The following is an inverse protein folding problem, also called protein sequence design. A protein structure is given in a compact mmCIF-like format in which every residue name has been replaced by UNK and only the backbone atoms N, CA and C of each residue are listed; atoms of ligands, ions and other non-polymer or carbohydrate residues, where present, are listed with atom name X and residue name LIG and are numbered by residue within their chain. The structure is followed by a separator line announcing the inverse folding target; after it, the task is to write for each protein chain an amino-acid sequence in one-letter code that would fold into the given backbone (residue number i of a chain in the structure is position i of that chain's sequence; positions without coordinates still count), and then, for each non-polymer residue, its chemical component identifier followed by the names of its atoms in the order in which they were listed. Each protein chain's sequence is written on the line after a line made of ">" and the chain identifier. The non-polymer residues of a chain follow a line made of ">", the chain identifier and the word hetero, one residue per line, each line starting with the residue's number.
data_IF_051431464521
#
_entry.id   IF_051431464521
#
_cell.length_a   1.000
_cell.length_b   1.000
_cell.length_c   1.000
_cell.angle_alpha   90.00
_cell.angle_beta   90.00
_cell.angle_gamma   90.00
#
_symmetry.space_group_name_H-M   'P 1'
#
loop_
_entity.id
_entity.type
_entity.pdbx_description
1 polymer ?
#
# COMPACT_ATOMS: atom_id res chain seq x y z
N UNK A 1 -51.09 7.60 52.11
CA UNK A 1 -50.35 8.40 51.42
C UNK A 1 -50.75 7.25 49.95
N UNK A 2 -50.97 7.86 48.88
CA UNK A 2 -51.53 6.86 47.50
C UNK A 2 -50.13 6.63 46.69
N UNK A 3 -49.70 5.89 46.79
CA UNK A 3 -48.47 5.54 46.27
C UNK A 3 -48.53 5.98 44.36
N UNK A 4 -47.54 6.75 44.18
CA UNK A 4 -47.33 7.41 43.21
C UNK A 4 -46.94 5.80 42.06
N UNK A 5 -47.35 5.45 41.54
CA UNK A 5 -47.34 4.00 40.67
C UNK A 5 -46.22 5.24 39.50
N UNK A 6 -45.04 4.38 39.20
CA UNK A 6 -44.28 4.94 38.37
C UNK A 6 -44.90 4.89 36.57
N UNK A 7 -45.58 6.26 36.47
CA UNK A 7 -45.62 6.14 35.00
C UNK A 7 -44.71 5.48 34.02
N UNK A 8 -44.87 4.53 33.49
CA UNK A 8 -44.66 4.01 32.58
C UNK A 8 -44.53 4.94 31.38
N UNK A 9 -43.15 5.42 30.98
CA UNK A 9 -42.63 5.97 30.20
C UNK A 9 -42.65 5.17 29.09
N UNK A 10 -43.73 5.41 27.78
CA UNK A 10 -43.69 4.65 26.97
C UNK A 10 -42.54 4.81 25.90
N UNK A 11 -41.31 6.38 26.08
CA UNK A 11 -40.79 6.54 24.97
C UNK A 11 -39.31 5.81 25.55
N UNK A 12 -39.25 5.68 27.21
CA UNK A 12 -38.15 4.83 27.34
C UNK A 12 -37.68 3.10 26.89
N UNK A 13 -39.72 2.72 27.39
CA UNK A 13 -39.61 1.65 26.06
C UNK A 13 -39.32 1.28 24.79
N UNK A 14 -39.81 2.31 24.08
CA UNK A 14 -40.02 2.09 22.61
C UNK A 14 -38.09 2.30 22.10
N UNK A 15 -37.13 3.09 22.94
CA UNK A 15 -35.85 3.09 23.12
C UNK A 15 -34.91 2.04 23.25
N UNK A 16 -35.49 1.54 24.50
CA UNK A 16 -34.60 -0.33 24.59
C UNK A 16 -35.32 -1.21 23.50
N UNK A 17 -36.45 -1.19 23.10
CA UNK A 17 -37.03 -2.25 21.78
C UNK A 17 -35.86 -1.58 20.65
N UNK A 18 -35.97 -0.28 20.79
CA UNK A 18 -34.58 0.08 19.60
C UNK A 18 -33.17 -0.31 19.62
N UNK A 19 -32.70 -0.30 20.93
CA UNK A 19 -31.78 -0.75 21.11
C UNK A 19 -31.20 -2.15 21.00
N UNK A 20 -31.91 -3.03 21.76
CA UNK A 20 -31.83 -4.27 21.40
C UNK A 20 -32.49 -4.52 19.80
N UNK A 21 -32.88 -4.09 19.18
CA UNK A 21 -32.81 -4.45 17.55
C UNK A 21 -31.87 -3.93 17.03
N UNK A 22 -30.96 -2.86 17.53
CA UNK A 22 -29.44 -2.66 16.80
C UNK A 22 -28.73 -3.59 17.40
N UNK A 23 -28.49 -4.69 18.48
CA UNK A 23 -28.06 -5.23 19.16
C UNK A 23 -28.53 -6.61 18.27
N UNK A 24 -29.27 -6.84 17.77
CA UNK A 24 -29.99 -8.00 17.13
C UNK A 24 -29.72 -8.20 15.61
N UNK A 25 -29.36 -6.55 15.24
CA UNK A 25 -28.98 -6.44 13.98
C UNK A 25 -27.34 -6.81 13.49
N UNK A 26 -26.82 -6.25 14.34
CA UNK A 26 -24.97 -5.94 14.64
C UNK A 26 -24.83 -7.65 14.87
N UNK A 27 -25.85 -8.35 15.40
CA UNK A 27 -25.14 -9.95 15.90
C UNK A 27 -25.60 -10.80 14.49
N UNK A 28 -26.49 -10.16 13.80
CA UNK A 28 -27.00 -10.72 12.03
C UNK A 28 -25.55 -9.96 11.58
N UNK A 29 -24.66 -9.18 11.62
CA UNK A 29 -23.75 -8.43 10.34
C UNK A 29 -22.65 -9.15 10.95
N UNK A 30 -22.38 -9.67 12.16
CA UNK A 30 -20.83 -10.61 12.07
C UNK A 30 -21.14 -11.85 12.16
N UNK A 31 -22.31 -12.88 12.01
CA UNK A 31 -22.39 -13.62 11.56
C UNK A 31 -22.26 -13.71 10.01
N UNK A 32 -23.20 -13.19 9.48
CA UNK A 32 -23.21 -12.71 7.69
C UNK A 32 -21.73 -12.28 7.50
N UNK A 33 -20.97 -11.41 7.52
CA UNK A 33 -19.29 -11.01 7.34
C UNK A 33 -18.71 -12.05 7.63
N UNK A 34 -18.44 -12.62 9.01
CA UNK A 34 -18.02 -14.23 9.10
C UNK A 34 -17.55 -15.23 8.12
N UNK A 35 -19.52 -15.31 7.45
CA UNK A 35 -19.48 -16.25 6.76
C UNK A 35 -19.28 -16.12 5.12
N UNK A 36 -19.04 -14.88 4.95
CA UNK A 36 -18.99 -13.63 3.42
C UNK A 36 -16.99 -13.78 3.52
N UNK A 37 -16.67 -13.76 4.70
CA UNK A 37 -15.47 -13.96 4.32
C UNK A 37 -14.92 -15.47 4.42
N UNK A 38 -15.39 -16.31 5.17
CA UNK A 38 -15.12 -17.40 4.34
C UNK A 38 -15.47 -18.16 3.06
N UNK A 39 -16.34 -17.60 2.47
CA UNK A 39 -17.06 -18.26 1.52
C UNK A 39 -16.48 -17.24 0.31
N UNK A 40 -16.80 -16.13 0.33
CA UNK A 40 -15.90 -15.56 -0.63
C UNK A 40 -15.89 -14.33 -0.22
N UNK A 41 -13.98 -13.96 0.08
CA UNK A 41 -13.58 -12.84 0.73
C UNK A 41 -13.49 -11.51 -0.28
N UNK A 42 -13.83 -11.86 -1.45
CA UNK A 42 -13.58 -10.88 -2.55
C UNK A 42 -14.75 -10.19 -2.80
N UNK A 43 -14.32 -8.35 -2.79
CA UNK A 43 -15.56 -7.53 -2.85
C UNK A 43 -15.81 -7.21 -4.24
N UNK A 44 -17.11 -6.98 -4.75
CA UNK A 44 -17.28 -6.48 -5.75
C UNK A 44 -17.27 -4.77 -6.19
N UNK A 45 -17.08 -4.18 -7.27
CA UNK A 45 -16.75 -3.00 -7.91
C UNK A 45 -17.62 -1.90 -6.83
N UNK A 46 -18.84 -2.56 -6.73
CA UNK A 46 -19.90 -1.71 -5.73
C UNK A 46 -19.41 -1.56 -4.55
N UNK A 47 -19.17 -2.87 -3.73
CA UNK A 47 -18.33 -2.85 -2.67
C UNK A 47 -17.10 -2.10 -2.28
N UNK A 48 -16.24 -2.16 -3.16
CA UNK A 48 -15.32 -1.42 -3.21
C UNK A 48 -15.52 0.22 -3.16
N UNK A 49 -16.30 0.72 -4.08
CA UNK A 49 -17.05 2.48 -4.10
C UNK A 49 -17.57 2.63 -2.97
N UNK A 50 -18.64 1.68 -2.21
CA UNK A 50 -19.35 1.91 -1.10
C UNK A 50 -18.31 1.70 0.20
N UNK A 51 -16.88 1.18 -0.11
CA UNK A 51 -16.07 0.89 1.08
C UNK A 51 -16.09 -0.32 2.14
N UNK A 52 -17.55 -1.16 1.80
CA UNK A 52 -17.91 -2.11 3.01
C UNK A 52 -18.12 -3.33 2.61
N UNK A 53 -18.52 -5.04 2.59
CA UNK A 53 -19.05 -5.35 2.42
C UNK A 53 -20.50 -5.21 1.95
N UNK A 54 -21.87 -6.31 1.24
CA UNK A 54 -22.83 -5.97 1.35
C UNK A 54 -23.46 -6.13 2.80
N UNK A 55 -22.51 -7.13 3.44
CA UNK A 55 -23.10 -7.85 4.92
C UNK A 55 -22.44 -7.31 6.35
N UNK A 56 -21.87 -6.32 5.66
CA UNK A 56 -21.02 -5.12 6.52
C UNK A 56 -22.13 -3.87 7.18
N UNK A 57 -23.03 -4.14 6.49
CA UNK A 57 -24.29 -2.44 6.80
C UNK A 57 -25.18 -3.50 7.09
N UNK A 58 -26.05 -2.50 8.09
CA UNK A 58 -27.44 -3.49 8.49
C UNK A 58 -28.54 -3.66 8.09
N UNK A 59 -28.88 -4.70 7.98
CA UNK A 59 -29.42 -5.45 6.90
C UNK A 59 -30.79 -4.71 6.57
N UNK A 60 -31.55 -3.46 7.19
CA UNK A 60 -32.81 -2.91 7.04
C UNK A 60 -32.27 -1.31 6.44
N UNK A 61 -31.11 -0.94 6.19
CA UNK A 61 -30.39 0.11 5.90
C UNK A 61 -30.17 0.03 4.17
N UNK A 62 -28.99 -1.26 4.29
CA UNK A 62 -28.00 -1.97 3.59
C UNK A 62 -28.82 -1.70 1.86
N UNK A 63 -29.76 -1.83 1.53
CA UNK A 63 -30.17 -1.92 0.01
C UNK A 63 -30.36 -0.29 -0.15
N UNK A 64 -30.87 0.22 0.69
CA UNK A 64 -30.58 1.91 0.80
C UNK A 64 -29.41 2.48 0.26
N UNK A 65 -28.51 1.94 1.02
CA UNK A 65 -26.99 2.58 1.00
C UNK A 65 -26.58 2.37 -0.71
N UNK A 66 -26.92 0.88 -1.00
CA UNK A 66 -26.23 0.45 -2.53
C UNK A 66 -27.00 1.35 -3.52
N UNK A 67 -28.86 1.62 -2.97
CA UNK A 67 -29.35 2.15 -3.79
C UNK A 67 -29.72 3.52 -4.09
N UNK A 68 -28.84 4.31 -2.67
CA UNK A 68 -28.11 5.52 -3.16
C UNK A 68 -26.91 5.98 -3.84
N UNK A 69 -26.05 4.99 -3.53
CA UNK A 69 -24.67 4.79 -4.75
C UNK A 69 -25.02 4.52 -5.81
N UNK A 70 -25.91 3.68 -6.61
CA UNK A 70 -26.49 3.93 -8.07
C UNK A 70 -27.19 4.77 -8.45
N UNK A 71 -27.54 5.95 -7.57
CA UNK A 71 -28.01 7.30 -7.79
C UNK A 71 -27.50 8.26 -8.30
N UNK A 72 -25.83 8.09 -7.20
CA UNK A 72 -24.98 8.70 -7.55
C UNK A 72 -24.70 9.79 -6.17
N UNK A 73 -25.09 9.44 -5.29
CA UNK A 73 -25.01 9.36 -4.28
C UNK A 73 -23.55 8.69 -2.95
N UNK A 74 -22.41 9.68 -3.05
CA UNK A 74 -21.69 8.93 -2.24
C UNK A 74 -21.43 8.98 -0.50
N UNK A 75 -22.01 8.26 0.19
CA UNK A 75 -22.48 7.99 1.37
C UNK A 75 -21.13 7.38 2.25
N UNK A 76 -21.10 7.78 3.19
CA UNK A 76 -20.07 7.50 4.28
C UNK A 76 -20.60 6.66 5.40
N UNK A 77 -21.33 6.79 5.97
CA UNK A 77 -22.09 6.09 6.95
C UNK A 77 -23.48 5.98 6.97
N UNK A 78 -23.88 4.51 7.93
CA UNK A 78 -25.45 4.55 6.95
C UNK A 78 -25.97 3.31 8.82
N UNK A 79 -27.27 3.34 9.29
CA UNK A 79 -28.11 2.68 10.34
C UNK A 79 -28.45 3.34 11.83
N UNK A 80 -28.64 2.52 12.76
CA UNK A 80 -28.86 3.44 13.93
C UNK A 80 -28.34 4.59 14.41
N UNK A 81 -28.35 5.58 14.60
CA UNK A 81 -27.66 6.72 15.06
C UNK A 81 -28.20 7.16 16.74
N UNK A 82 -27.66 7.81 17.65
CA UNK A 82 -27.87 8.29 18.69
C UNK A 82 -27.58 7.22 19.88
N UNK A 83 -27.44 8.40 20.73
CA UNK A 83 -26.92 7.17 22.28
C UNK A 83 -27.96 5.94 22.42
N UNK A 84 -29.47 5.91 22.21
CA UNK A 84 -30.09 4.80 22.60
C UNK A 84 -31.02 4.72 21.13
N UNK A 85 -30.14 4.75 19.75
CA UNK A 85 -30.44 4.47 18.58
C UNK A 85 -32.07 4.93 18.48
N UNK A 86 -32.24 6.29 18.72
CA UNK A 86 -33.52 7.05 18.59
C UNK A 86 -33.51 7.81 17.06
N UNK A 87 -32.55 7.56 16.31
CA UNK A 87 -32.91 8.06 14.68
C UNK A 87 -32.24 7.11 13.89
N UNK A 88 -32.46 7.07 12.76
CA UNK A 88 -31.68 6.28 11.42
C UNK A 88 -30.91 7.23 10.63
N UNK A 89 -30.33 7.31 9.81
CA UNK A 89 -29.45 8.04 9.21
C UNK A 89 -28.67 7.59 8.30
N UNK A 90 -28.65 7.84 6.56
CA UNK A 90 -27.59 7.53 5.78
C UNK A 90 -26.56 9.03 5.63
N UNK A 91 -25.41 9.67 5.70
CA UNK A 91 -24.66 10.20 5.73
C UNK A 91 -23.95 10.17 4.81
N UNK A 92 -22.87 11.42 3.76
CA UNK A 92 -21.84 11.71 3.24
C UNK A 92 -22.24 12.54 2.50
N UNK A 93 -20.79 12.88 1.71
CA UNK A 93 -20.45 14.09 0.89
C UNK A 93 -21.70 13.55 -0.69
N UNK A 94 -22.39 14.67 -0.20
CA UNK A 94 -23.34 15.05 -1.75
C UNK A 94 -24.44 16.28 -0.48
N UNK A 95 -25.36 16.34 -2.63
CA UNK A 95 -26.48 17.69 -2.37
C UNK A 95 -27.60 17.20 -2.03
N UNK A 96 -28.43 17.75 -2.05
CA UNK A 96 -30.29 17.74 -1.80
C UNK A 96 -31.10 18.56 -2.14
N UNK A 97 -31.32 18.48 -3.83
CA UNK A 97 -31.74 19.81 -4.17
C UNK A 97 -32.93 20.35 -3.41
N UNK A 98 -33.78 21.33 -3.42
CA UNK A 98 -34.69 22.34 -2.48
C UNK A 98 -36.25 20.96 -2.53
N UNK A 99 -36.39 21.03 -3.97
CA UNK A 99 -37.78 19.86 -4.63
C UNK A 99 -37.57 18.50 -3.90
N UNK A 100 -36.68 18.11 -3.79
CA UNK A 100 -35.96 16.57 -3.37
C UNK A 100 -36.45 16.40 -1.25
N UNK A 101 -35.38 17.71 -1.13
CA UNK A 101 -35.31 17.78 0.17
C UNK A 101 -37.46 17.91 0.62
N UNK A 102 -37.73 18.72 0.13
CA UNK A 102 -39.40 19.28 0.33
C UNK A 102 -40.02 17.87 0.33
N UNK A 103 -40.07 17.21 -0.53
CA UNK A 103 -40.54 15.47 -0.65
C UNK A 103 -40.37 14.67 0.27
N UNK A 104 -39.16 14.47 0.76
CA UNK A 104 -38.20 13.88 1.70
C UNK A 104 -39.02 14.39 3.36
N UNK A 105 -39.24 15.55 3.37
CA UNK A 105 -39.28 16.22 4.49
C UNK A 105 -40.99 15.99 4.56
N UNK A 106 -41.80 15.94 3.53
CA UNK A 106 -43.30 15.66 4.18
C UNK A 106 -43.60 13.88 4.26
N UNK A 107 -42.57 13.26 3.94
CA UNK A 107 -42.56 11.94 4.59
C UNK A 107 -41.73 11.75 5.98
N UNK A 108 -41.50 12.65 6.78
CA UNK A 108 -41.07 13.21 7.99
C UNK A 108 -39.38 12.27 8.15
N UNK A 109 -38.64 12.81 6.85
CA UNK A 109 -37.58 12.66 6.74
C UNK A 109 -36.63 14.26 6.75
N UNK A 110 -35.37 13.98 7.82
CA UNK A 110 -35.02 15.33 8.02
C UNK A 110 -34.14 15.37 6.96
N UNK A 111 -33.54 16.61 6.79
CA UNK A 111 -31.56 16.84 5.88
C UNK A 111 -31.36 17.88 6.51
N UNK A 112 -30.04 17.67 7.25
CA UNK A 112 -29.54 17.90 7.76
C UNK A 112 -27.92 18.53 7.06
N UNK A 113 -27.31 19.20 7.21
CA UNK A 113 -25.89 19.84 7.16
C UNK A 113 -24.97 19.57 8.26
N UNK A 114 -23.92 19.33 7.65
CA UNK A 114 -22.84 19.35 8.56
C UNK A 114 -22.53 20.47 9.75
N UNK A 115 -22.90 21.71 9.39
CA UNK A 115 -23.11 22.87 10.30
C UNK A 115 -24.61 22.45 11.39
N UNK A 116 -25.31 21.67 10.66
CA UNK A 116 -26.81 22.38 11.42
C UNK A 116 -26.37 21.46 12.88
N UNK A 117 -25.25 20.79 12.99
CA UNK A 117 -25.55 19.53 14.02
C UNK A 117 -23.97 19.58 15.02
N UNK A 118 -23.51 20.78 14.26
CA UNK A 118 -22.21 21.00 15.22
C UNK A 118 -21.17 20.21 15.47
N UNK A 119 -20.75 19.16 14.56
CA UNK A 119 -20.36 18.39 14.26
C UNK A 119 -18.58 18.70 13.71
N UNK A 120 -17.16 18.76 14.65
CA UNK A 120 -16.19 20.14 14.12
C UNK A 120 -15.67 18.94 13.23
N UNK A 121 -15.65 19.59 11.92
CA UNK A 121 -14.63 19.09 10.49
C UNK A 121 -15.85 18.74 9.41
N UNK A 122 -16.94 18.95 9.77
CA UNK A 122 -18.19 18.59 8.87
C UNK A 122 -18.45 20.06 8.33
N UNK A 123 -18.59 20.45 7.32
CA UNK A 123 -19.32 21.44 6.32
C UNK A 123 -20.32 21.37 6.06
N UNK A 124 -20.80 22.73 4.94
CA UNK A 124 -21.44 22.79 4.45
C UNK A 124 -22.40 21.46 3.27
N UNK A 125 -21.27 20.58 2.52
CA UNK A 125 -20.90 19.58 1.54
C UNK A 125 -21.48 18.37 2.49
N UNK A 126 -20.93 17.92 3.44
CA UNK A 126 -21.97 17.13 4.02
C UNK A 126 -23.14 16.84 4.70
N UNK A 127 -24.43 15.62 4.33
CA UNK A 127 -25.26 15.81 4.15
C UNK A 127 -25.85 14.91 4.81
N UNK A 128 -26.56 14.93 6.02
CA UNK A 128 -27.48 13.83 6.75
C UNK A 128 -28.69 13.42 6.02
N UNK A 129 -29.07 12.57 5.71
CA UNK A 129 -30.65 12.04 5.63
C UNK A 129 -31.31 11.62 7.43
N UNK A 130 -31.66 11.59 7.66
CA UNK A 130 -32.02 11.45 9.07
C UNK A 130 -33.97 11.36 9.43
N UNK A 131 -34.16 10.01 10.05
CA UNK A 131 -35.70 10.28 10.85
C UNK A 131 -35.65 9.37 11.91
N UNK A 132 -36.67 9.82 12.74
CA UNK A 132 -37.05 8.70 14.07
C UNK A 132 -37.80 7.45 13.76
N UNK A 133 -37.96 6.54 13.73
CA UNK A 133 -38.73 5.19 13.62
C UNK A 133 -39.91 5.61 14.53
N UNK A 134 -40.80 5.14 13.96
CA UNK A 134 -41.95 5.29 14.97
C UNK A 134 -42.35 4.02 15.78
N UNK A 135 -41.90 2.67 15.08
CA UNK A 135 -41.81 1.62 15.75
C UNK A 135 -40.59 1.18 15.79
N UNK A 136 -40.14 -0.14 16.67
CA UNK A 136 -38.97 -1.00 16.37
C UNK A 136 -39.38 -2.32 15.77
N UNK A 137 -39.17 -1.67 14.25
CA UNK A 137 -39.35 -3.12 13.34
C UNK A 137 -38.96 -2.75 12.29
N UNK A 138 -37.67 -3.50 12.00
CA UNK A 138 -36.60 -3.35 11.15
C UNK A 138 -37.16 -3.56 9.57
N UNK A 139 -38.25 -4.66 9.11
CA UNK A 139 -39.26 -4.08 8.02
C UNK A 139 -39.86 -2.75 8.03
N UNK A 140 -40.49 -2.03 9.07
CA UNK A 140 -40.83 -0.61 9.07
C UNK A 140 -40.11 0.31 8.59
N UNK A 141 -38.95 0.36 9.32
CA UNK A 141 -37.41 1.18 8.85
C UNK A 141 -36.92 0.35 7.38
N UNK A 142 -37.08 -0.18 7.41
CA UNK A 142 -36.57 -0.59 5.79
C UNK A 142 -37.93 0.01 4.49
N UNK A 143 -38.83 -0.08 5.10
CA UNK A 143 -40.26 0.13 4.07
C UNK A 143 -39.90 1.67 4.02
N UNK A 144 -39.26 2.28 5.25
CA UNK A 144 -39.00 4.21 5.05
C UNK A 144 -38.15 4.16 4.36
N UNK A 145 -36.64 3.91 4.53
CA UNK A 145 -35.58 3.82 3.77
C UNK A 145 -35.53 3.54 2.03
N UNK A 146 -36.36 2.48 1.81
CA UNK A 146 -36.66 2.11 0.32
C UNK A 146 -37.72 3.43 -0.17
N UNK A 147 -39.15 4.12 0.76
CA UNK A 147 -39.70 4.91 0.12
C UNK A 147 -38.42 6.47 -0.01
N UNK A 148 -37.50 6.28 0.80
CA UNK A 148 -36.51 7.62 0.51
C UNK A 148 -35.68 7.58 -0.54
N UNK A 149 -35.46 6.58 -1.00
CA UNK A 149 -34.63 6.24 -1.68
C UNK A 149 -35.30 6.14 -3.19
N UNK A 150 -36.43 6.15 -2.99
CA UNK A 150 -37.22 6.13 -4.38
C UNK A 150 -37.60 7.31 -4.67
N UNK A 151 -37.14 8.64 -3.93
CA UNK A 151 -37.81 9.63 -3.82
C UNK A 151 -36.75 10.42 -4.32
N UNK A 152 -35.45 10.38 -4.04
CA UNK A 152 -34.05 10.42 -4.60
C UNK A 152 -34.16 10.21 -6.16
N UNK A 153 -33.92 11.50 -7.04
CA UNK A 153 -33.03 11.66 -8.57
C UNK A 153 -31.97 11.21 -8.80
N UNK A 154 -32.00 10.36 -9.82
CA UNK A 154 -30.55 9.85 -10.63
C UNK A 154 -30.09 11.36 -11.18
N UNK A 155 -28.77 11.29 -10.37
CA UNK A 155 -27.71 12.23 -10.47
C UNK A 155 -26.55 11.88 -11.72
N UNK A 156 -27.10 11.27 -12.62
CA UNK A 156 -26.37 10.55 -13.72
C UNK A 156 -24.83 10.90 -13.87
N UNK A 157 -23.89 10.87 -12.49
CA UNK A 157 -22.91 10.64 -11.96
C UNK A 157 -21.76 10.12 -11.93
N UNK A 158 -20.72 9.78 -12.28
CA UNK A 158 -20.35 8.62 -11.21
C UNK A 158 -19.77 8.53 -9.89
N UNK A 159 -20.08 7.96 -9.05
CA UNK A 159 -20.23 7.96 -7.63
C UNK A 159 -18.70 7.91 -7.69
N UNK A 160 -18.42 9.03 -6.46
CA UNK A 160 -17.09 8.54 -5.61
C UNK A 160 -16.70 7.76 -4.76
N UNK A 161 -15.79 7.14 -4.59
CA UNK A 161 -15.59 5.95 -3.39
C UNK A 161 -15.47 6.59 -2.24
N UNK A 162 -16.50 5.67 -1.09
CA UNK A 162 -16.58 6.16 0.53
C UNK A 162 -15.33 6.71 0.81
N UNK A 163 -14.80 7.59 1.59
CA UNK A 163 -13.59 8.38 2.08
C UNK A 163 -13.46 7.70 3.26
N UNK A 164 -14.09 7.63 4.09
CA UNK A 164 -14.26 7.51 5.67
C UNK A 164 -13.15 6.12 5.94
N UNK A 165 -12.73 6.49 6.98
CA UNK A 165 -11.44 5.20 7.40
C UNK A 165 -11.99 4.49 7.05
N UNK A 166 -13.01 3.71 8.20
CA UNK A 166 -13.58 2.51 7.41
C UNK A 166 -13.74 1.90 6.24
N UNK A 167 -14.16 2.11 5.21
CA UNK A 167 -13.98 2.71 3.98
C UNK A 167 -12.36 2.23 3.28
N UNK A 168 -11.39 3.00 3.93
CA UNK A 168 -10.00 2.77 3.51
C UNK A 168 -9.57 1.72 3.90
N UNK A 169 -9.94 1.11 4.78
CA UNK A 169 -9.52 0.11 6.27
C UNK A 169 -10.16 -1.15 5.53
N UNK A 170 -11.56 -0.90 4.80
CA UNK A 170 -11.75 -2.05 4.48
C UNK A 170 -11.39 -2.04 3.35
N UNK A 171 -10.78 -1.29 1.75
CA UNK A 171 -9.90 -1.63 0.51
C UNK A 171 -8.75 -2.18 1.11
N UNK A 172 -7.88 -1.50 1.84
CA UNK A 172 -6.38 -2.26 2.32
C UNK A 172 -6.32 -3.16 2.66
N UNK A 173 -7.12 -3.75 3.61
CA UNK A 173 -7.83 -5.24 4.05
C UNK A 173 -8.06 -6.62 2.73
N UNK A 174 -9.25 -5.94 1.76
CA UNK A 174 -9.79 -6.50 0.94
C UNK A 174 -9.81 -6.47 -0.44
N UNK A 175 -8.82 -5.63 -1.03
CA UNK A 175 -8.56 -4.92 -2.22
C UNK A 175 -7.02 -4.49 -2.04
N UNK A 176 -5.69 -5.02 -1.75
CA UNK A 176 -4.99 -3.94 -1.15
C UNK A 176 -4.64 -3.58 -2.70
N UNK A 177 -4.36 -4.37 -4.04
CA UNK A 177 -4.36 -4.20 -5.18
C UNK A 177 -5.19 -3.14 -6.03
N UNK A 178 -5.98 -2.83 -5.51
CA UNK A 178 -7.41 -2.12 -6.01
C UNK A 178 -6.84 -0.33 -5.75
N UNK A 179 -5.48 -0.54 -5.67
CA UNK A 179 -5.01 1.38 -5.09
C UNK A 179 -5.64 2.43 -6.25
N UNK A 180 -5.80 1.62 -7.71
CA UNK A 180 -7.07 2.91 -8.39
C UNK A 180 -8.07 3.69 -8.31
N UNK A 181 -8.92 2.69 -7.06
CA UNK A 181 -9.92 3.56 -6.47
C UNK A 181 -9.45 4.69 -5.24
N UNK A 182 -8.19 4.18 -4.62
CA UNK A 182 -7.58 5.47 -3.79
C UNK A 182 -6.74 6.69 -4.46
N UNK A 183 -6.79 6.04 -5.79
CA UNK A 183 -6.04 7.25 -6.51
C UNK A 183 -7.38 8.59 -6.99
N UNK A 184 -8.42 7.47 -7.35
CA UNK A 184 -9.66 8.17 -7.97
C UNK A 184 -10.15 8.99 -6.69
N UNK A 185 -10.48 8.51 -5.40
CA UNK A 185 -10.88 9.22 -4.41
C UNK A 185 -9.73 10.43 -4.40
N UNK A 186 -8.53 10.42 -3.98
CA UNK A 186 -7.69 11.70 -3.60
C UNK A 186 -7.99 12.67 -5.05
N UNK A 187 -8.14 12.00 -6.25
CA UNK A 187 -7.77 13.02 -7.48
C UNK A 187 -9.21 14.00 -7.52
N UNK A 188 -9.80 13.25 -7.24
CA UNK A 188 -11.63 13.65 -6.71
C UNK A 188 -11.57 14.87 -5.55
N UNK A 189 -11.09 14.83 -4.11
CA UNK A 189 -10.84 15.37 -3.10
C UNK A 189 -9.94 16.24 -3.77
N UNK A 190 -9.15 16.16 -4.20
CA UNK A 190 -8.06 17.48 -4.45
C UNK A 190 -8.47 18.67 -5.16
N UNK A 191 -9.38 18.03 -6.14
CA UNK A 191 -10.05 18.65 -7.42
C UNK A 191 -11.46 19.61 -6.97
N UNK A 192 -11.75 18.88 -5.65
CA UNK A 192 -12.62 20.18 -4.71
C UNK A 192 -12.80 21.38 -4.00
N UNK A 193 -11.30 21.40 -3.46
CA UNK A 193 -10.82 22.44 -3.31
C UNK A 193 -11.00 22.90 -1.65
N UNK A 194 -11.72 22.05 -1.05
CA UNK A 194 -11.53 21.61 0.61
C UNK A 194 -11.39 21.85 1.54
N UNK A 195 -10.13 22.05 1.59
CA UNK A 195 -8.91 21.41 2.44
C UNK A 195 -7.89 22.16 3.00
N UNK A 196 -7.58 22.25 4.25
CA UNK A 196 -5.84 22.71 4.36
C UNK A 196 -5.01 22.62 3.63
N UNK A 197 -4.05 24.07 3.93
CA UNK A 197 -3.13 23.88 3.02
C UNK A 197 -1.89 22.22 3.32
N UNK A 198 -1.76 21.90 4.58
CA UNK A 198 -1.43 20.90 4.86
C UNK A 198 -2.11 19.51 4.31
N UNK A 199 -3.70 19.34 4.45
CA UNK A 199 -4.56 17.82 4.14
C UNK A 199 -4.19 17.89 2.36
N UNK A 200 -4.23 18.97 1.77
CA UNK A 200 -3.97 19.39 0.54
C UNK A 200 -2.42 18.80 0.07
N UNK A 201 -1.28 18.65 0.62
CA UNK A 201 -0.10 18.45 0.76
C UNK A 201 0.25 16.87 0.46
N UNK A 202 -0.32 16.92 2.15
CA UNK A 202 -0.53 15.33 2.41
C UNK A 202 -1.05 13.99 0.85
N UNK A 203 -2.14 14.98 0.51
CA UNK A 203 -3.02 14.31 -0.65
C UNK A 203 -2.17 13.99 -1.58
N UNK A 204 -1.57 15.03 -1.73
CA UNK A 204 -0.33 15.32 -3.08
C UNK A 204 0.94 14.05 -3.01
N UNK A 205 1.46 14.03 -2.05
CA UNK A 205 2.63 13.42 -1.78
C UNK A 205 1.56 11.68 -1.87
N UNK A 206 0.46 11.42 -1.06
CA UNK A 206 -0.10 10.32 -1.36
C UNK A 206 -0.66 9.67 -2.46
N UNK A 207 -1.13 10.73 -3.69
CA UNK A 207 -1.20 10.67 -4.47
C UNK A 207 0.08 10.23 -5.42
N UNK A 208 1.17 10.61 -5.55
CA UNK A 208 2.28 10.25 -5.98
C UNK A 208 2.71 9.24 -5.53
N UNK A 209 3.00 8.49 -3.97
CA UNK A 209 3.37 7.72 -3.71
C UNK A 209 1.90 5.99 -4.37
N UNK A 210 1.12 6.41 -4.48
CA UNK A 210 0.07 5.46 -5.36
C UNK A 210 0.30 5.07 -6.76
N UNK A 211 0.79 6.83 -7.36
CA UNK A 211 1.08 7.02 -8.66
C UNK A 211 2.38 5.46 -8.80
N UNK A 212 3.07 5.72 -7.76
CA UNK A 212 4.64 5.05 -7.98
C UNK A 212 4.27 3.69 -7.49
N UNK A 213 3.31 3.38 -6.69
CA UNK A 213 3.28 1.51 -6.81
C UNK A 213 2.14 1.09 -7.72
N UNK A 214 1.35 2.14 -8.50
CA UNK A 214 0.74 1.61 -10.05
C UNK A 214 2.06 1.39 -11.05
N UNK A 215 3.11 2.13 -11.07
CA UNK A 215 4.12 2.22 -12.07
C UNK A 215 4.96 0.92 -11.83
N UNK A 216 5.18 0.52 -10.37
CA UNK A 216 6.10 -0.80 -10.19
C UNK A 216 5.17 -1.93 -9.77
N UNK A 217 3.85 -1.89 -10.26
CA UNK A 217 3.02 -3.13 -10.24
C UNK A 217 2.69 -3.27 -11.75
N UNK A 218 2.57 -2.19 -12.48
CA UNK A 218 2.24 -2.36 -13.97
C UNK A 218 3.88 -2.73 -14.70
N UNK A 219 4.47 -2.62 -13.86
CA UNK A 219 6.40 -2.44 -14.89
C UNK A 219 6.55 -1.39 -15.40
N UNK A 220 5.61 -0.22 -15.33
CA UNK A 220 5.58 0.65 -16.74
C UNK A 220 6.81 1.88 -15.63
N UNK A 221 7.84 1.97 -16.42
CA UNK A 221 8.98 2.98 -16.10
C UNK A 221 8.35 4.65 -15.83
N UNK A 222 8.87 5.09 -14.75
CA UNK A 222 8.71 6.39 -14.46
C UNK A 222 9.60 7.65 -15.43
N UNK A 223 8.48 8.59 -15.20
CA UNK A 223 9.02 9.72 -15.76
C UNK A 223 10.03 10.24 -14.91
N UNK A 224 11.24 10.93 -15.45
CA UNK A 224 12.27 11.61 -14.64
C UNK A 224 11.75 11.86 -13.35
N UNK A 225 11.09 12.99 -13.50
CA UNK A 225 10.50 14.23 -12.87
C UNK A 225 9.62 13.32 -11.49
N UNK A 226 9.32 12.42 -11.58
CA UNK A 226 8.58 11.72 -10.99
C UNK A 226 9.03 11.01 -9.72
N UNK A 227 10.52 10.20 -10.68
CA UNK A 227 11.50 9.40 -9.73
C UNK A 227 12.26 10.60 -8.85
N UNK A 228 12.81 11.79 -9.22
CA UNK A 228 13.29 12.73 -8.48
C UNK A 228 12.06 13.40 -7.57
N UNK A 229 11.55 13.61 -7.15
CA UNK A 229 10.29 13.95 -6.22
C UNK A 229 10.04 12.83 -5.54
N UNK A 230 9.77 11.56 -5.78
CA UNK A 230 9.77 10.86 -4.76
C UNK A 230 11.29 10.75 -4.00
N UNK A 231 12.41 11.27 -4.72
CA UNK A 231 13.62 10.68 -4.02
C UNK A 231 13.94 11.65 -2.88
N UNK A 232 13.05 13.21 -2.93
CA UNK A 232 13.44 14.25 -2.33
C UNK A 232 12.55 14.75 -1.11
N UNK A 233 11.39 13.62 -1.44
CA UNK A 233 9.92 13.60 0.07
C UNK A 233 9.58 13.25 0.94
N UNK A 234 10.74 11.59 1.21
CA UNK A 234 10.48 10.95 2.32
C UNK A 234 11.66 10.88 3.61
N UNK A 235 10.81 11.27 4.34
CA UNK A 235 11.10 10.75 6.02
C UNK A 235 10.04 9.94 6.08
N UNK A 236 10.25 8.90 6.82
CA UNK A 236 8.96 7.82 7.75
C UNK A 236 9.98 6.53 7.69
N UNK A 237 10.13 5.33 8.80
CA UNK A 237 9.41 4.73 9.86
C UNK A 237 10.34 4.32 10.96
N UNK A 238 10.05 4.38 12.38
CA UNK A 238 10.49 3.55 13.09
C UNK A 238 10.38 1.75 12.85
N UNK A 239 11.26 1.32 12.44
CA UNK A 239 11.81 -0.35 12.52
C UNK A 239 12.64 -1.39 13.61
N UNK A 240 12.36 -2.03 13.71
CA UNK A 240 12.41 -2.79 15.26
C UNK A 240 14.03 -3.34 15.70
N UNK A 241 14.40 -3.71 16.54
CA UNK A 241 15.89 -3.39 17.50
C UNK A 241 17.00 -4.75 16.27
N UNK A 242 17.72 -3.69 16.24
CA UNK A 242 19.14 -3.89 15.22
C UNK A 242 19.35 -5.88 15.98
N UNK A 243 19.19 -6.28 17.31
CA UNK A 243 19.29 -7.56 17.36
C UNK A 243 18.66 -8.87 17.07
N UNK A 244 17.09 -8.31 17.15
CA UNK A 244 16.20 -9.42 15.98
C UNK A 244 16.22 -9.69 15.03
N UNK A 245 17.02 -8.69 14.23
CA UNK A 245 17.51 -9.24 12.96
C UNK A 245 18.53 -9.82 12.36
N UNK A 246 19.84 -9.38 13.36
CA UNK A 246 20.78 -10.40 13.61
C UNK A 246 20.18 -11.38 13.86
N UNK A 247 19.89 -11.62 14.85
CA UNK A 247 19.50 -12.89 15.04
C UNK A 247 18.79 -14.13 14.09
N UNK A 248 17.95 -13.55 13.43
CA UNK A 248 17.13 -13.83 12.11
C UNK A 248 17.94 -14.03 10.99
N UNK A 249 18.89 -13.50 10.76
CA UNK A 249 19.75 -13.60 9.61
C UNK A 249 20.84 -14.58 10.39
N UNK A 250 21.23 -15.09 11.51
CA UNK A 250 22.10 -15.95 11.79
C UNK A 250 21.55 -17.52 12.15
N UNK A 251 19.88 -17.26 12.56
CA UNK A 251 19.65 -18.66 13.20
C UNK A 251 18.73 -19.01 12.28
N UNK A 252 18.01 -18.11 10.85
CA UNK A 252 16.74 -18.80 10.27
C UNK A 252 17.32 -19.67 9.31
N UNK A 253 18.36 -20.25 8.79
CA UNK A 253 18.62 -21.32 7.41
C UNK A 253 18.05 -22.52 8.49
N UNK A 254 18.30 -22.84 9.64
CA UNK A 254 18.25 -23.67 10.29
C UNK A 254 16.56 -23.85 11.10
N UNK A 255 15.98 -22.79 11.12
CA UNK A 255 14.68 -22.74 11.70
C UNK A 255 13.73 -23.08 10.47
N UNK A 256 14.04 -22.48 8.99
CA UNK A 256 13.21 -22.19 7.85
C UNK A 256 13.61 -24.04 7.11
N UNK A 257 15.03 -24.56 7.90
CA UNK A 257 14.48 -26.16 7.39
C UNK A 257 13.69 -26.83 8.00
N UNK A 258 13.57 -26.35 9.33
CA UNK A 258 12.82 -27.05 10.38
C UNK A 258 11.27 -27.27 10.08
N UNK A 259 11.14 -25.33 9.40
CA UNK A 259 9.83 -25.35 9.41
C UNK A 259 9.65 -25.79 7.86
N UNK A 260 9.95 -25.79 7.03
CA UNK A 260 9.83 -26.40 5.63
C UNK A 260 9.76 -28.03 5.72
N UNK A 261 10.82 -28.52 6.68
CA UNK A 261 10.46 -29.97 7.09
C UNK A 261 8.80 -30.37 7.85
N UNK A 262 8.98 -29.16 9.01
CA UNK A 262 7.33 -29.21 10.06
C UNK A 262 6.50 -29.45 8.47
N UNK A 263 5.91 -28.47 7.81
CA UNK A 263 5.34 -27.99 6.70
C UNK A 263 5.10 -29.06 5.48
N UNK A 264 6.10 -30.45 5.25
CA UNK A 264 6.65 -30.85 4.16
C UNK A 264 5.50 -31.17 3.13
N UNK A 265 4.47 -32.64 4.26
CA UNK A 265 2.96 -32.62 3.44
C UNK A 265 2.12 -31.51 2.59
N UNK A 266 2.28 -30.46 3.25
CA UNK A 266 1.49 -29.35 2.36
C UNK A 266 2.36 -28.49 1.16
N UNK A 267 3.33 -28.49 1.54
CA UNK A 267 4.31 -27.78 0.56
C UNK A 267 4.49 -28.96 -1.07
N UNK A 268 4.46 -30.52 -0.55
CA UNK A 268 4.43 -31.38 -1.57
C UNK A 268 2.75 -30.67 -1.86
N UNK A 269 1.64 -31.08 -0.98
CA UNK A 269 0.56 -31.20 -2.28
C UNK A 269 0.56 -29.87 -2.87
N UNK A 270 1.24 -28.79 -2.72
CA UNK A 270 1.17 -27.28 -3.43
C UNK A 270 2.32 -27.62 -4.58
N UNK A 271 2.61 -28.84 -4.70
CA UNK A 271 3.40 -29.15 -6.20
C UNK A 271 5.15 -28.60 -6.04
N UNK A 272 5.04 -28.36 -4.77
CA UNK A 272 6.45 -27.53 -4.47
C UNK A 272 7.77 -29.16 -4.11
N UNK A 273 8.94 -29.07 -3.83
CA UNK A 273 9.74 -29.70 -3.53
C UNK A 273 10.56 -29.63 -2.46
N UNK A 274 9.80 -29.96 -1.22
CA UNK A 274 10.57 -30.13 0.04
C UNK A 274 12.24 -29.65 -0.06
N UNK A 275 12.59 -30.72 -0.67
CA UNK A 275 14.02 -31.07 -0.68
C UNK A 275 14.78 -29.92 -1.06
N UNK A 276 14.29 -29.39 -2.24
CA UNK A 276 14.89 -28.86 -3.31
C UNK A 276 15.22 -27.50 -2.45
N UNK A 277 14.03 -26.67 -1.45
CA UNK A 277 14.21 -25.73 -0.71
C UNK A 277 14.69 -26.22 0.43
N UNK A 278 15.22 -27.32 1.04
CA UNK A 278 15.71 -27.63 2.36
C UNK A 278 17.54 -27.74 1.62
N UNK A 279 17.51 -28.36 0.28
CA UNK A 279 18.77 -27.73 0.00
C UNK A 279 19.44 -26.79 -0.31
N UNK A 280 18.53 -25.67 -1.12
CA UNK A 280 18.85 -24.30 -1.16
C UNK A 280 19.17 -23.84 0.64
N UNK A 281 18.35 -23.93 1.48
CA UNK A 281 18.84 -23.89 2.78
C UNK A 281 19.71 -23.92 3.31
N UNK A 282 20.12 -25.29 3.12
CA UNK A 282 21.48 -25.77 3.35
C UNK A 282 22.45 -25.21 3.09
N UNK A 283 22.56 -24.51 1.76
CA UNK A 283 23.42 -24.04 1.16
C UNK A 283 24.19 -22.60 1.99
N UNK A 284 22.96 -21.94 2.61
CA UNK A 284 23.20 -21.06 3.62
C UNK A 284 23.80 -21.47 4.91
N UNK A 285 24.25 -22.78 5.28
CA UNK A 285 24.57 -23.39 6.42
C UNK A 285 26.26 -23.62 6.53
N UNK A 286 27.14 -23.03 6.01
CA UNK A 286 28.38 -23.04 5.74
C UNK A 286 28.42 -21.58 5.92
N UNK A 287 27.74 -20.56 6.45
CA UNK A 287 27.98 -19.00 6.44
C UNK A 287 28.36 -18.81 7.87
N UNK A 288 29.34 -19.58 8.85
CA UNK A 288 30.54 -19.35 9.47
C UNK A 288 31.53 -18.17 9.11
N UNK A 289 31.24 -17.81 7.90
CA UNK A 289 31.66 -16.76 7.49
C UNK A 289 31.24 -15.61 6.42
N UNK A 290 29.95 -15.16 7.11
CA UNK A 290 29.31 -13.78 7.03
C UNK A 290 29.66 -12.61 7.95
N UNK A 291 29.90 -11.97 7.55
CA UNK A 291 29.88 -10.38 8.43
C UNK A 291 29.19 -9.82 8.03
N UNK A 292 27.96 -10.04 9.20
CA UNK A 292 26.71 -9.41 9.14
C UNK A 292 27.28 -7.75 10.31
N UNK A 293 27.08 -6.77 9.28
CA UNK A 293 27.32 -5.41 10.29
C UNK A 293 26.51 -4.50 9.69
N UNK A 294 25.97 -3.17 10.39
CA UNK A 294 24.86 -2.08 10.08
C UNK A 294 25.77 -1.69 9.16
N UNK A 295 25.27 -0.71 8.10
CA UNK A 295 25.24 -0.18 7.02
C UNK A 295 26.34 1.06 7.20
N UNK A 296 26.04 1.90 8.41
CA UNK A 296 26.68 2.89 9.39
C UNK A 296 28.23 2.27 9.88
N UNK A 297 28.42 1.18 10.17
CA UNK A 297 29.94 0.34 10.11
C UNK A 297 30.91 0.47 8.96
N UNK A 298 30.06 0.21 7.40
CA UNK A 298 31.29 0.88 6.47
C UNK A 298 32.40 1.60 6.53
N UNK A 299 33.59 1.58 5.89
CA UNK A 299 35.00 2.86 6.02
C UNK A 299 33.83 3.56 5.43
N UNK A 300 33.61 3.79 4.58
CA UNK A 300 33.03 4.75 3.62
C UNK A 300 31.68 5.54 3.48
N UNK A 301 30.92 5.23 4.96
CA UNK A 301 29.97 5.79 5.27
C UNK A 301 29.37 7.12 5.39
N UNK A 302 30.12 7.83 5.64
CA UNK A 302 30.94 9.08 5.61
C UNK A 302 30.12 9.92 4.15
N UNK A 303 30.83 9.27 3.41
CA UNK A 303 31.00 9.52 1.70
C UNK A 303 29.30 9.27 1.38
N UNK A 304 28.51 7.69 1.94
CA UNK A 304 27.09 8.05 1.23
C UNK A 304 26.41 9.05 2.50
N UNK A 305 26.64 9.04 3.73
CA UNK A 305 25.96 10.18 4.21
C UNK A 305 26.02 11.68 3.58
N UNK A 306 27.28 11.96 3.20
CA UNK A 306 27.40 13.01 2.61
C UNK A 306 26.70 14.03 1.41
N UNK A 307 26.29 12.17 0.69
CA UNK A 307 25.54 12.26 -0.40
C UNK A 307 24.18 12.41 -0.50
N UNK A 308 23.67 11.43 0.35
CA UNK A 308 22.22 11.52 0.87
C UNK A 308 21.85 12.53 1.57
N UNK A 309 22.38 13.02 2.66
CA UNK A 309 22.34 14.41 3.65
C UNK A 309 21.64 13.79 4.67
N UNK A 310 22.42 14.12 5.95
CA UNK A 310 22.09 13.86 7.44
C UNK A 310 20.71 13.41 7.75
N UNK A 311 19.31 13.80 6.88
CA UNK A 311 18.49 14.19 7.24
C UNK A 311 17.53 12.59 7.05
N UNK A 312 18.59 12.25 6.04
CA UNK A 312 18.38 10.63 5.43
C UNK A 312 19.67 9.54 6.00
N UNK A 313 20.29 10.07 6.60
CA UNK A 313 20.99 8.95 7.38
C UNK A 313 20.42 8.44 9.14
N UNK A 314 19.55 8.71 9.52
CA UNK A 314 18.83 8.17 10.45
C UNK A 314 18.30 6.97 10.08
N UNK A 315 16.97 6.86 9.26
CA UNK A 315 16.60 5.97 8.48
C UNK A 315 17.31 4.89 8.07
N UNK A 316 18.44 4.85 7.20
CA UNK A 316 19.58 4.10 6.86
C UNK A 316 20.44 3.11 7.94
N UNK A 317 20.01 4.18 8.80
CA UNK A 317 21.40 3.53 10.52
C UNK A 317 21.07 2.02 10.68
N UNK A 318 19.58 1.84 10.31
CA UNK A 318 19.37 0.20 10.81
C UNK A 318 19.32 -0.63 9.93
N UNK A 319 19.77 -0.51 8.88
CA UNK A 319 19.69 -1.40 7.74
C UNK A 319 21.45 -2.38 7.87
N UNK A 320 21.01 -3.58 7.72
CA UNK A 320 22.23 -4.39 7.60
C UNK A 320 22.63 -4.60 6.43
N UNK A 321 23.97 -5.31 6.66
CA UNK A 321 25.12 -5.51 5.49
C UNK A 321 25.52 -6.79 5.58
N UNK A 322 25.33 -7.84 4.76
CA UNK A 322 25.93 -8.77 4.64
C UNK A 322 27.34 -8.84 3.92
N UNK A 323 28.29 -8.93 4.40
CA UNK A 323 29.76 -9.20 3.57
C UNK A 323 30.16 -10.41 3.46
N UNK A 324 29.79 -10.86 1.90
CA UNK A 324 30.85 -12.39 1.24
C UNK A 324 31.67 -12.22 0.69
N UNK A 325 32.84 -13.06 1.13
CA UNK A 325 33.93 -13.24 0.90
C UNK A 325 34.42 -14.35 -0.20
N UNK A 326 33.79 -15.58 -0.45
CA UNK A 326 33.51 -16.43 -1.44
C UNK A 326 33.24 -15.94 -2.64
N UNK A 327 34.21 -15.77 -3.56
CA UNK A 327 33.78 -15.60 -4.85
C UNK A 327 33.18 -16.50 -5.64
N UNK A 328 33.68 -17.63 -5.86
CA UNK A 328 32.77 -18.83 -6.18
C UNK A 328 31.08 -19.12 -5.73
N UNK A 329 30.86 -19.20 -4.16
CA UNK A 329 29.99 -18.77 -3.88
C UNK A 329 28.71 -17.88 -4.69
N UNK A 330 29.67 -16.43 -4.33
CA UNK A 330 29.06 -15.30 -5.02
C UNK A 330 28.80 -15.66 -6.50
N UNK A 331 29.51 -15.62 -7.34
CA UNK A 331 29.54 -16.02 -8.70
C UNK A 331 28.17 -17.16 -8.78
N UNK A 332 28.03 -18.16 -7.96
CA UNK A 332 26.82 -19.32 -8.34
C UNK A 332 25.55 -18.69 -7.90
N UNK A 333 25.50 -17.39 -7.31
CA UNK A 333 24.28 -17.02 -7.17
C UNK A 333 23.58 -15.44 -7.37
N UNK A 334 24.71 -14.95 -7.46
CA UNK A 334 24.90 -13.51 -7.44
C UNK A 334 25.20 -12.73 -9.25
N UNK A 335 25.84 -13.81 -9.72
CA UNK A 335 26.40 -14.10 -11.58
C UNK A 335 27.68 -12.96 -10.87
N UNK A 336 27.92 -11.97 -11.79
CA UNK A 336 28.97 -10.64 -11.83
C UNK A 336 28.45 -9.23 -11.20
N UNK A 337 27.00 -8.83 -10.52
CA UNK A 337 26.94 -8.04 -9.59
C UNK A 337 27.40 -7.75 -8.75
N UNK A 338 28.21 -7.02 -8.04
CA UNK A 338 29.07 -6.84 -7.20
C UNK A 338 28.14 -6.69 -5.90
N UNK A 339 27.18 -6.34 -5.75
CA UNK A 339 26.19 -6.17 -4.49
C UNK A 339 24.86 -6.79 -4.91
N UNK A 340 23.72 -6.59 -4.45
CA UNK A 340 22.19 -7.25 -4.05
C UNK A 340 21.91 -6.73 -2.54
N UNK A 341 20.47 -6.27 -3.64
CA UNK A 341 19.49 -5.94 -2.03
C UNK A 341 18.02 -7.45 -1.84
N UNK A 342 18.29 -7.33 -0.72
CA UNK A 342 17.25 -8.70 -0.47
C UNK A 342 16.08 -7.94 0.54
N UNK A 343 14.37 -8.24 -0.19
CA UNK A 343 13.33 -7.15 0.37
C UNK A 343 12.52 -8.17 1.45
N UNK A 344 13.31 -9.06 1.67
CA UNK A 344 12.77 -10.00 3.13
C UNK A 344 13.62 -9.82 4.23
N UNK A 345 14.56 -8.82 4.45
CA UNK A 345 15.14 -8.59 5.37
C UNK A 345 15.68 -7.52 6.04
N UNK A 346 15.26 -6.43 4.60
CA UNK A 346 16.22 -4.95 5.25
C UNK A 346 17.25 -4.76 4.62
N UNK A 347 18.14 -5.79 4.03
CA UNK A 347 19.36 -6.34 4.06
C UNK A 347 20.20 -5.93 2.67
N UNK A 348 21.13 -5.20 2.62
CA UNK A 348 22.09 -5.49 1.28
C UNK A 348 22.75 -6.48 1.07
N UNK A 349 23.11 -7.33 0.42
CA UNK A 349 24.49 -7.94 0.16
C UNK A 349 25.26 -7.77 -0.84
N UNK A 350 26.76 -8.26 -0.20
CA UNK A 350 27.86 -7.00 -0.79
C UNK A 350 29.21 -7.70 -0.98
N UNK A 351 29.44 -7.87 -1.91
CA UNK A 351 31.05 -8.71 -2.29
C UNK A 351 32.05 -8.19 -1.44
N UNK A 352 32.50 -8.63 -0.36
CA UNK A 352 33.75 -8.48 0.84
C UNK A 352 34.81 -8.13 0.23
N UNK A 353 35.66 -8.30 -0.84
CA UNK A 353 36.71 -7.90 -1.70
C UNK A 353 36.19 -6.48 -1.67
N UNK A 354 35.50 -5.79 -2.21
CA UNK A 354 34.69 -4.73 -2.91
C UNK A 354 34.83 -3.88 -1.99
N UNK A 355 33.83 -4.07 -1.08
CA UNK A 355 33.17 -3.15 0.06
C UNK A 355 33.93 -3.23 1.40
N UNK A 356 34.71 -3.85 1.46
CA UNK A 356 35.68 -3.73 2.80
C UNK A 356 36.75 -3.01 3.03
N UNK A 357 37.11 -2.51 1.50
CA UNK A 357 38.20 -1.29 1.19
C UNK A 357 37.93 -0.18 1.59
N UNK A 358 38.66 0.90 2.36
CA UNK A 358 38.58 1.96 2.76
C UNK A 358 39.04 3.18 1.05
N UNK A 359 39.56 2.41 0.26
CA UNK A 359 39.74 3.43 -0.98
C UNK A 359 38.95 2.75 -2.40
N UNK A 360 37.59 2.32 -1.30
CA UNK A 360 36.50 2.17 -2.69
C UNK A 360 36.52 2.76 -3.92
N UNK A 361 36.51 2.71 -5.18
CA UNK A 361 36.11 3.62 -6.21
C UNK A 361 34.26 4.46 -6.06
N UNK A 362 34.57 5.23 -6.98
CA UNK A 362 32.79 6.08 -6.69
C UNK A 362 32.14 5.05 -7.38
N UNK A 363 32.58 4.42 -8.80
CA UNK A 363 31.63 3.51 -9.43
C UNK A 363 30.95 2.13 -8.33
N UNK A 364 32.28 1.38 -7.48
CA UNK A 364 31.99 0.46 -6.80
C UNK A 364 30.73 0.85 -6.00
N UNK A 365 31.14 1.91 -5.03
CA UNK A 365 30.42 2.31 -4.85
C UNK A 365 28.97 3.07 -4.85
N UNK A 366 28.47 2.99 -5.93
CA UNK A 366 27.51 3.64 -6.61
C UNK A 366 26.51 2.36 -6.44
N UNK A 367 27.45 1.22 -6.80
CA UNK A 367 26.54 0.01 -6.63
C UNK A 367 25.53 -0.44 -5.81
N UNK A 368 26.43 -0.14 -4.13
CA UNK A 368 25.34 0.12 -3.30
C UNK A 368 24.50 1.03 -2.73
N UNK A 369 25.01 2.33 -3.18
CA UNK A 369 23.53 3.45 -3.46
C UNK A 369 22.41 3.01 -4.42
N UNK A 370 22.56 2.06 -5.32
CA UNK A 370 21.93 1.38 -6.35
C UNK A 370 20.84 0.35 -5.49
N UNK A 371 21.51 -0.31 -4.51
CA UNK A 371 20.95 -1.18 -3.48
C UNK A 371 20.00 -0.68 -2.42
N UNK A 372 20.63 0.89 -2.29
CA UNK A 372 20.04 1.76 -1.17
C UNK A 372 18.88 2.38 -2.12
N UNK A 373 18.51 2.13 -3.14
CA UNK A 373 17.45 3.01 -4.23
C UNK A 373 16.47 1.95 -4.27
N UNK A 374 16.50 0.51 -4.35
CA UNK A 374 15.87 -0.90 -4.18
C UNK A 374 15.46 -0.66 -3.07
N UNK A 375 15.82 -0.52 -1.54
CA UNK A 375 15.16 -0.94 -0.60
C UNK A 375 14.11 0.02 -0.24
N UNK A 376 14.62 1.36 -0.89
CA UNK A 376 13.91 2.53 -0.67
C UNK A 376 12.36 1.99 -1.53
N UNK A 377 12.14 1.58 -2.67
CA UNK A 377 10.84 1.17 -3.92
C UNK A 377 10.15 0.05 -2.61
N UNK A 378 10.96 -0.91 -1.85
CA UNK A 378 10.54 -1.83 -1.10
C UNK A 378 9.38 -1.18 -0.02
N UNK A 379 10.47 -0.53 0.58
CA UNK A 379 9.46 0.04 1.78
C UNK A 379 8.25 1.40 1.43
N UNK A 380 8.08 1.40 0.16
CA UNK A 380 7.53 2.41 -0.34
C UNK A 380 6.23 1.62 -0.93
N UNK A 381 6.54 0.10 -1.34
CA UNK A 381 5.44 -1.05 -1.49
C UNK A 381 4.60 -1.34 -0.34
N UNK A 382 5.05 -1.58 1.02
CA UNK A 382 4.53 -2.19 2.06
C UNK A 382 3.62 -3.12 2.04
N UNK A 383 2.43 -3.29 2.19
CA UNK A 383 1.49 -4.67 1.41
C UNK A 383 1.30 -5.14 0.09
N UNK A 384 1.80 -4.09 -0.88
CA UNK A 384 1.86 -4.70 -2.57
C UNK A 384 3.04 -5.08 -2.53
N UNK A 385 4.14 -5.40 -1.95
CA UNK A 385 5.77 -5.88 -1.52
C UNK A 385 5.14 -7.50 -2.65
N UNK A 386 4.49 -8.57 -2.17
CA UNK A 386 4.22 -9.66 -2.41
C UNK A 386 3.76 -9.98 -4.16
N UNK A 387 2.84 -8.72 -4.05
CA UNK A 387 1.77 -8.64 -5.38
C UNK A 387 3.47 -8.69 -6.74
N UNK A 388 3.88 -6.83 -6.25
CA UNK A 388 4.98 -7.00 -6.73
C UNK A 388 5.70 -8.01 -7.30
N UNK A 389 6.62 -8.87 -6.03
CA UNK A 389 7.15 -9.95 -6.62
C UNK A 389 6.23 -11.12 -7.56
N UNK A 390 5.36 -11.18 -7.11
CA UNK A 390 4.26 -12.67 -8.45
C UNK A 390 4.56 -11.63 -9.56
N UNK A 391 4.17 -10.73 -10.09
CA UNK A 391 4.57 -10.01 -11.38
C UNK A 391 5.72 -9.86 -11.69
N UNK A 392 7.15 -9.82 -10.71
CA UNK A 392 8.11 -9.55 -11.49
C UNK A 392 8.78 -11.27 -11.60
N UNK A 393 8.11 -12.07 -10.55
CA UNK A 393 8.53 -13.28 -11.30
C UNK A 393 7.75 -14.14 -12.45
N UNK A 394 6.91 -12.98 -12.74
CA UNK A 394 6.08 -14.17 -13.74
C UNK A 394 6.56 -13.26 -15.64
N UNK A 395 7.22 -11.95 -15.36
CA UNK A 395 7.32 -11.00 -16.73
C UNK A 395 8.78 -11.51 -17.15
N UNK A 396 9.67 -11.81 -16.21
CA UNK A 396 11.20 -12.09 -16.58
C UNK A 396 12.18 -10.66 -17.19
N UNK A 397 11.91 -9.84 -16.98
CA UNK A 397 12.15 -8.52 -17.73
C UNK A 397 12.62 -7.98 -16.26
N UNK A 398 14.52 -8.06 -16.07
CA UNK A 398 15.28 -7.08 -14.64
C UNK A 398 14.93 -5.42 -14.93
N UNK A 399 15.86 -5.10 -16.03
CA UNK A 399 16.32 -3.85 -16.23
C UNK A 399 15.47 -2.49 -16.81
N UNK A 400 14.21 -2.98 -16.93
CA UNK A 400 13.46 -1.48 -17.64
C UNK A 400 11.86 -1.56 -17.03
N UNK A 401 11.78 -1.67 -15.72
CA UNK A 401 11.18 -1.85 -14.35
C UNK A 401 11.51 -0.52 -14.08
N UNK A 402 10.13 -0.13 -12.97
CA UNK A 402 10.22 1.35 -12.46
C UNK A 402 11.20 1.15 -10.95
N UNK A 403 11.27 0.25 -10.47
CA UNK A 403 12.37 -0.09 -9.31
C UNK A 403 13.92 -0.37 -9.44
N UNK A 404 14.19 -0.85 -11.35
CA UNK A 404 15.25 -0.16 -11.61
C UNK A 404 15.45 1.23 -11.91
N UNK A 405 14.68 1.37 -12.26
CA UNK A 405 14.78 3.17 -12.83
C UNK A 405 14.87 4.06 -11.66
N UNK A 406 14.19 4.20 -10.37
CA UNK A 406 14.26 4.69 -9.38
C UNK A 406 16.11 4.08 -9.11
N UNK A 407 16.46 2.95 -8.73
CA UNK A 407 17.67 2.07 -8.39
C UNK A 407 18.74 2.96 -9.35
N UNK A 408 18.87 3.15 -10.61
CA UNK A 408 19.82 3.63 -11.45
C UNK A 408 19.87 4.94 -11.32
N UNK A 409 18.67 5.69 -11.44
CA UNK A 409 18.65 6.97 -11.27
C UNK A 409 19.12 7.61 -9.66
N UNK A 410 19.13 6.71 -8.90
CA UNK A 410 20.52 7.34 -7.61
C UNK A 410 21.54 6.90 -7.58
N UNK A 411 22.26 5.94 -8.11
CA UNK A 411 23.13 5.74 -8.75
C UNK A 411 23.87 6.56 -9.65
N UNK A 412 23.60 6.89 -10.35
CA UNK A 412 24.39 8.09 -11.45
C UNK A 412 23.70 9.61 -11.01
N UNK A 413 22.69 10.09 -9.96
CA UNK A 413 23.03 11.04 -9.54
C UNK A 413 24.06 11.00 -8.75
N UNK A 414 24.45 10.34 -7.50
CA UNK A 414 25.51 9.74 -7.17
C UNK A 414 26.99 10.30 -7.67
N UNK A 415 26.70 9.17 -8.41
CA UNK A 415 28.08 9.66 -9.63
C UNK A 415 28.52 10.87 -10.21
N UNK A 416 27.28 11.57 -10.48
CA UNK A 416 27.22 13.21 -10.58
C UNK A 416 27.92 14.03 -9.73
N UNK A 417 27.14 13.37 -8.63
CA UNK A 417 27.12 14.57 -7.37
C UNK A 417 29.27 14.30 -7.37
N UNK A 418 29.57 13.27 -6.89
CA UNK A 418 30.85 13.06 -6.95
C UNK A 418 31.96 13.53 -7.91
N UNK A 419 31.50 13.79 -9.27
CA UNK A 419 31.92 14.53 -10.11
C UNK A 419 32.40 13.96 -11.42
N UNK A 420 31.83 12.66 -11.67
CA UNK A 420 32.07 11.86 -13.19
C UNK A 420 31.38 12.63 -14.21
N UNK A 421 31.65 12.75 -15.19
CA UNK A 421 31.21 13.16 -16.26
C UNK A 421 30.19 12.02 -16.78
N UNK A 422 29.43 12.72 -18.23
CA UNK A 422 28.34 11.54 -18.54
C UNK A 422 28.95 10.85 -19.31
N UNK A 423 30.18 10.46 -20.11
CA UNK A 423 30.99 10.04 -20.64
C UNK A 423 31.45 8.65 -19.70
N UNK A 424 32.30 9.10 -19.14
CA UNK A 424 32.73 8.20 -17.58
C UNK A 424 31.70 7.38 -17.18
N UNK A 425 30.48 8.02 -17.03
CA UNK A 425 28.84 6.75 -16.57
C UNK A 425 28.93 5.83 -17.36
N UNK A 426 28.76 6.55 -18.72
CA UNK A 426 28.20 5.62 -20.18
C UNK A 426 29.56 4.39 -20.21
N UNK A 427 30.71 5.33 -20.03
CA UNK A 427 31.92 4.27 -19.99
C UNK A 427 32.08 2.76 -18.90
N UNK A 428 31.97 2.94 -17.30
CA UNK A 428 31.27 2.18 -16.69
C UNK A 428 30.12 1.28 -17.21
N UNK A 429 29.18 2.28 -17.57
CA UNK A 429 27.77 0.79 -17.84
C UNK A 429 27.96 0.03 -18.63
N UNK A 430 28.80 0.42 -19.55
CA UNK A 430 29.77 -0.62 -20.94
C UNK A 430 30.18 -1.80 -20.53
N UNK A 431 31.38 -1.17 -19.42
CA UNK A 431 32.24 -2.27 -18.59
C UNK A 431 31.43 -3.17 -18.14
N UNK A 432 30.34 -2.57 -17.36
CA UNK A 432 29.52 -3.61 -16.47
C UNK A 432 28.58 -4.78 -17.22
N UNK A 433 27.79 -4.04 -18.37
CA UNK A 433 27.66 -5.02 -19.75
C UNK A 433 28.19 -6.06 -20.09
N UNK A 434 29.73 -5.83 -20.48
CA UNK A 434 30.40 -6.32 -21.05
C UNK A 434 31.18 -7.38 -19.68
N UNK A 435 30.93 -7.36 -18.56
CA UNK A 435 31.54 -8.33 -17.75
C UNK A 435 30.06 -9.36 -17.32
N UNK A 436 28.90 -8.48 -17.78
CA UNK A 436 27.45 -9.74 -17.03
C UNK A 436 27.34 -10.49 -18.55
N UNK A 437 27.36 -9.86 -19.56
CA UNK A 437 27.08 -10.69 -20.86
C UNK A 437 28.18 -11.57 -21.25
N UNK A 438 29.58 -11.46 -21.21
CA UNK A 438 30.42 -11.20 -21.62
C UNK A 438 31.18 -9.99 -23.10
N UNK A 439 32.28 -10.44 -23.94
CA UNK A 439 32.91 -9.57 -25.35
C UNK A 439 31.82 -10.26 -26.38
N UNK A 440 31.84 -9.35 -27.23
CA UNK A 440 30.51 -8.98 -28.06
C UNK A 440 31.28 -10.60 -29.32
N UNK A 441 32.51 -10.54 -28.91
CA UNK A 441 32.70 -11.57 -29.76
C UNK A 441 32.63 -13.30 -29.36
N UNK A 442 31.65 -13.29 -28.46
CA UNK A 442 31.55 -14.50 -27.50
C UNK A 442 30.24 -14.68 -27.40
N UNK A 443 28.92 -13.78 -27.74
CA UNK A 443 28.17 -13.47 -27.72
C UNK A 443 27.38 -14.08 -28.61
N UNK A 444 25.97 -15.09 -28.34
CA UNK A 444 25.47 -15.41 -29.67
C UNK A 444 24.29 -13.93 -29.91
N UNK A 445 23.64 -14.16 -31.06
CA UNK A 445 23.17 -12.84 -32.05
C UNK A 445 21.77 -12.50 -30.56
N UNK A 446 21.37 -13.37 -30.30
CA UNK A 446 20.13 -13.12 -28.91
C UNK A 446 20.85 -12.16 -28.04
N UNK A 447 22.02 -12.62 -27.57
CA UNK A 447 22.80 -12.05 -26.32
C UNK A 447 23.26 -10.62 -26.32
N UNK A 448 23.89 -10.62 -28.20
CA UNK A 448 24.19 -8.85 -28.60
C UNK A 448 22.56 -8.40 -28.63
N UNK A 449 22.00 -8.96 -28.70
CA UNK A 449 20.56 -7.87 -28.85
C UNK A 449 19.91 -7.61 -27.23
N UNK A 450 20.33 -8.20 -26.69
CA UNK A 450 19.50 -8.00 -25.41
C UNK A 450 20.73 -7.47 -24.73
N UNK A 451 21.98 -7.27 -24.40
CA UNK A 451 22.78 -6.46 -24.13
C UNK A 451 22.84 -4.99 -24.53
N UNK A 452 22.83 -4.76 -25.91
CA UNK A 452 22.36 -3.67 -26.59
C UNK A 452 21.30 -2.82 -26.40
N UNK A 453 20.14 -3.88 -26.32
CA UNK A 453 18.84 -2.99 -25.66
C UNK A 453 19.05 -2.51 -24.00
N UNK A 454 19.52 -3.18 -23.55
CA UNK A 454 19.93 -2.75 -21.77
C UNK A 454 20.89 -1.97 -21.81
N UNK A 455 21.66 -1.60 -22.64
CA UNK A 455 22.68 -0.55 -23.08
C UNK A 455 22.11 0.44 -23.59
N UNK A 456 20.69 0.51 -24.57
CA UNK A 456 20.17 1.50 -24.68
C UNK A 456 19.29 2.45 -23.52
N UNK A 457 18.70 1.46 -22.60
CA UNK A 457 18.00 1.71 -21.62
C UNK A 457 19.12 2.33 -20.55
N UNK A 458 19.45 2.03 -19.80
CA UNK A 458 21.15 2.19 -18.96
C UNK A 458 21.62 3.83 -19.66
N UNK A 459 21.85 3.95 -21.05
CA UNK A 459 22.54 5.19 -21.22
C UNK A 459 21.48 5.78 -21.44
N UNK A 460 20.14 5.66 -21.14
CA UNK A 460 19.33 6.64 -21.40
C UNK A 460 18.76 7.43 -20.12
N UNK A 461 19.09 6.53 -18.76
CA UNK A 461 18.99 7.30 -17.38
C UNK A 461 20.40 7.90 -17.30
N UNK A 462 21.41 7.73 -18.22
CA UNK A 462 22.91 8.93 -17.75
C UNK A 462 22.11 9.70 -18.69
N UNK A 463 21.61 10.03 -19.85
CA UNK A 463 21.36 11.24 -20.47
C UNK A 463 20.42 11.92 -19.98
N UNK A 464 19.53 11.15 -19.00
CA UNK A 464 18.47 12.47 -18.17
C UNK A 464 18.96 13.01 -17.28
N UNK A 465 20.36 12.14 -16.42
CA UNK A 465 20.64 12.86 -15.31
C UNK A 465 21.90 14.21 -15.73
N UNK A 466 22.59 13.89 -16.89
CA UNK A 466 23.81 14.70 -17.43
C UNK A 466 23.22 15.51 -18.65
#
# INVERSE_FOLDING_TARGET
>A
MPEKFPTFNVEQEKFKQLEKLREDAHTQIEREVAERIKNNPRPTEEELLVGAFHEMIEPHVRDATFGMYKKGYSTESSGFGGENSEYQQIDGYFEIDAQTKEKLEAIGAKILKGEDIELPGFGDDYTFIRFSPQEADLNKIKEKWDKIVSLLPEKNKPVLPSTSGGSEDFRKTFAPERIDIERQAIEIQLASGNFSPEAEEDMQKRLEKIKLIESVLTNKPLPLETVQKILDEEKINEWPDEEAIVEHIKNKPEEAILEVEKYREDIEKAGDDPDAIIAEYKKFKDFDKLEVIPLNKLPYWEKIISYLGEDRAYDLSNLNVVLIEDEKYWKAFFGTNPSKSSFDINTIILKKDIFSDKDISDEQLSWLVHEIGHIKVYDMLEDNLKNYENIFRESGEYINTSMESVAFQAQFDFLKSVGKSKEECVDFIKEYLNESYGEDTELTEKDKKAKERDLGYLVNYVNNIF
#
